data_IF_243037762758
#
_entry.id   IF_243037762758
#
_cell.length_a   1.000
_cell.length_b   1.000
_cell.length_c   1.000
_cell.angle_alpha   90.00
_cell.angle_beta   90.00
_cell.angle_gamma   90.00
#
_symmetry.space_group_name_H-M   'P 1'
#
loop_
_entity.id
_entity.type
_entity.pdbx_description
1 polymer ?
#
# COMPACT_ATOMS: atom_id res chain seq x y z
N UNK A 1 5.77 0.73 0.01
CA UNK A 1 4.45 0.44 -1.15
C UNK A 1 3.56 1.27 0.48
N UNK A 2 2.13 1.31 -0.66
CA UNK A 2 1.36 2.16 0.37
C UNK A 2 0.10 2.07 -0.04
N UNK A 3 -0.97 1.16 0.63
CA UNK A 3 -1.98 0.99 0.64
C UNK A 3 -3.59 1.15 1.37
N UNK A 4 -4.74 0.69 1.01
CA UNK A 4 -5.62 1.48 2.24
C UNK A 4 -6.37 -0.16 2.37
N UNK A 5 -6.82 -0.26 3.86
CA UNK A 5 -7.45 -1.33 3.52
C UNK A 5 -8.96 -1.28 4.74
N UNK A 6 -9.88 -1.93 5.27
CA UNK A 6 -11.25 -1.78 5.86
C UNK A 6 -10.56 -1.10 7.65
N UNK A 7 -11.59 -0.69 8.30
CA UNK A 7 -11.14 -0.73 9.40
C UNK A 7 -11.06 -1.80 10.47
N UNK A 8 -11.40 -2.89 10.01
CA UNK A 8 -11.08 -4.31 10.75
C UNK A 8 -9.74 -4.82 9.87
N UNK A 9 -8.75 -3.91 8.99
CA UNK A 9 -7.89 -4.76 7.88
C UNK A 9 -8.25 -5.88 6.88
N UNK A 10 -9.55 -5.82 6.94
CA UNK A 10 -9.76 -6.46 5.09
C UNK A 10 -9.11 -5.97 3.90
N UNK A 11 -8.50 -6.39 2.86
CA UNK A 11 -9.00 -5.87 1.79
C UNK A 11 -9.61 -6.87 0.64
N UNK A 12 -9.39 -6.36 -0.63
CA UNK A 12 -9.75 -7.15 -1.35
C UNK A 12 -9.96 -8.65 -1.49
N UNK A 13 -11.27 -9.48 -1.88
CA UNK A 13 -11.06 -10.84 -1.17
C UNK A 13 -10.82 -11.49 -0.26
N UNK A 14 -11.16 -10.44 0.74
CA UNK A 14 -11.32 -10.98 2.44
C UNK A 14 -9.89 -11.21 3.27
N UNK A 15 -8.96 -10.64 2.11
CA UNK A 15 -7.59 -11.18 3.09
C UNK A 15 -7.05 -10.15 4.13
N UNK A 16 -7.00 -10.55 5.44
CA UNK A 16 -7.02 -9.62 6.33
C UNK A 16 -5.30 -9.16 6.48
N UNK A 17 -5.20 -8.10 6.70
CA UNK A 17 -3.61 -7.24 6.80
C UNK A 17 -3.93 -7.31 8.61
N UNK A 18 -2.48 -7.23 9.16
CA UNK A 18 -1.79 -7.14 10.68
C UNK A 18 -2.33 -5.89 10.52
N UNK A 19 -3.06 -5.03 11.75
CA UNK A 19 -2.76 -3.33 11.74
C UNK A 19 -1.53 -2.99 12.88
N UNK A 20 -0.34 -3.94 12.63
CA UNK A 20 0.39 -3.26 13.58
C UNK A 20 1.85 -3.76 13.06
N UNK A 21 3.09 -2.40 13.21
CA UNK A 21 3.97 -1.95 12.90
C UNK A 21 4.99 -2.81 13.35
N UNK A 22 5.78 -3.87 12.34
CA UNK A 22 6.44 -4.57 12.44
C UNK A 22 6.04 -5.70 11.79
N UNK A 23 4.54 -5.46 11.70
CA UNK A 23 4.11 -7.16 11.61
C UNK A 23 4.54 -7.36 9.89
N UNK A 24 5.02 -8.94 9.71
CA UNK A 24 5.40 -9.41 8.49
C UNK A 24 3.67 -9.85 7.79
N UNK A 25 4.30 -9.78 6.43
CA UNK A 25 2.99 -10.30 5.63
C UNK A 25 3.13 -10.64 4.58
N UNK A 26 2.86 -11.95 3.89
CA UNK A 26 3.36 -12.74 3.03
C UNK A 26 1.68 -13.19 2.27
N UNK A 27 1.74 -13.23 0.80
CA UNK A 27 0.77 -13.15 -0.16
C UNK A 27 0.78 -14.89 -0.34
N UNK A 28 -0.76 -15.45 0.20
CA UNK A 28 -1.24 -16.89 0.24
C UNK A 28 -1.07 -17.42 -1.32
N UNK A 29 -0.92 -16.71 -2.15
CA UNK A 29 -1.35 -16.44 -3.43
C UNK A 29 -0.51 -16.18 -4.56
N UNK A 30 1.10 -16.05 -4.10
CA UNK A 30 1.77 -15.51 -5.27
C UNK A 30 2.08 -15.70 -6.43
N UNK A 31 1.98 -14.90 -7.81
CA UNK A 31 2.12 -15.35 -8.83
C UNK A 31 2.53 -14.19 -9.18
N UNK A 32 3.99 -13.91 -10.01
CA UNK A 32 5.07 -13.18 -10.64
C UNK A 32 4.67 -12.55 -12.03
N UNK A 33 3.63 -13.23 -12.30
CA UNK A 33 3.07 -12.40 -13.56
C UNK A 33 2.80 -11.16 -13.51
N UNK A 34 3.00 -10.41 -14.75
CA UNK A 34 2.46 -8.97 -15.10
C UNK A 34 0.91 -8.86 -14.80
N UNK A 35 0.64 -9.33 -14.17
CA UNK A 35 -1.27 -9.34 -14.14
C UNK A 35 -1.94 -9.42 -12.62
N UNK A 36 -2.75 -8.27 -12.67
CA UNK A 36 -3.62 -7.86 -11.24
C UNK A 36 -3.91 -9.49 -10.66
N UNK A 37 -3.65 -9.79 -9.23
CA UNK A 37 -4.10 -10.54 -8.49
C UNK A 37 -2.57 -11.26 -7.72
N UNK A 38 -2.45 -12.65 -7.45
CA UNK A 38 -1.65 -13.29 -7.09
C UNK A 38 -0.29 -12.50 -6.44
N UNK A 39 -0.70 -11.94 -4.94
CA UNK A 39 0.46 -11.39 -4.85
C UNK A 39 -0.38 -10.14 -3.83
N UNK A 40 0.48 -9.23 -3.08
CA UNK A 40 0.52 -8.10 -2.07
C UNK A 40 0.51 -6.97 -3.44
N UNK A 41 -0.97 -5.90 -2.92
CA UNK A 41 -1.08 -4.97 -3.96
C UNK A 41 -1.07 -3.43 -3.35
N UNK A 42 -0.49 -2.54 -3.88
CA UNK A 42 -0.52 -1.38 -3.43
C UNK A 42 0.20 -0.26 -4.22
N UNK A 43 0.55 0.88 -4.10
CA UNK A 43 1.18 1.90 -4.81
C UNK A 43 2.65 2.21 -4.32
N UNK A 44 3.61 1.97 -5.43
CA UNK A 44 4.93 1.80 -4.90
C UNK A 44 5.38 3.62 -4.66
N UNK A 45 5.77 3.53 -2.92
CA UNK A 45 6.29 4.81 -2.87
C UNK A 45 4.73 5.70 -2.41
N UNK A 46 3.74 5.35 -2.74
CA UNK A 46 2.39 6.29 -2.52
C UNK A 46 2.09 6.67 -3.65
N UNK A 47 3.05 6.61 -5.17
CA UNK A 47 2.42 6.91 -6.56
C UNK A 47 1.90 6.33 -7.15
N UNK A 48 0.93 6.59 -7.62
CA UNK A 48 0.24 5.60 -8.41
C UNK A 48 -1.04 6.13 -8.77
N UNK A 49 -2.29 4.94 -9.14
CA UNK A 49 -3.63 5.37 -9.25
C UNK A 49 -4.28 5.36 -8.17
N UNK A 50 -4.63 7.07 -7.43
CA UNK A 50 -5.38 7.33 -6.60
C UNK A 50 -6.98 6.38 -6.56
N UNK A 51 -7.59 5.90 -7.36
CA UNK A 51 -8.90 5.32 -7.83
C UNK A 51 -8.61 3.77 -7.36
N UNK A 52 -7.15 3.59 -6.95
CA UNK A 52 -7.20 2.24 -6.30
C UNK A 52 -7.20 2.22 -4.86
N UNK A 53 -7.31 3.23 -4.11
CA UNK A 53 -7.35 3.43 -2.51
C UNK A 53 -8.67 3.60 -2.01
N UNK A 54 -9.17 3.34 -1.26
CA UNK A 54 -9.84 4.06 -0.62
C UNK A 54 -10.18 5.09 0.23
N UNK A 55 -11.10 5.99 0.35
CA UNK A 55 -11.06 7.31 0.62
C UNK A 55 -12.12 7.72 1.72
N UNK A 56 -12.77 6.62 2.07
CA UNK A 56 -13.35 6.98 3.47
C UNK A 56 -12.96 6.99 4.65
N UNK A 57 -13.80 7.88 5.31
CA UNK A 57 -13.26 8.17 6.63
C UNK A 57 -12.37 7.51 7.17
N UNK A 58 -13.01 5.97 7.60
CA UNK A 58 -12.85 4.89 8.27
C UNK A 58 -11.97 4.02 7.45
N UNK A 59 -11.23 4.20 6.59
CA UNK A 59 -9.91 3.58 5.51
C UNK A 59 -8.83 3.68 6.24
N UNK A 60 -8.26 2.44 6.68
CA UNK A 60 -7.05 2.23 7.61
C UNK A 60 -5.91 2.39 6.20
N UNK A 61 -4.85 3.52 6.80
CA UNK A 61 -3.92 3.24 5.69
C UNK A 61 -2.54 2.96 6.09
N UNK A 62 -1.85 2.03 5.34
CA UNK A 62 -0.17 1.26 5.31
C UNK A 62 0.42 1.74 5.22
N UNK A 63 1.69 1.97 5.28
CA UNK A 63 2.92 1.99 4.66
C UNK A 63 3.74 0.32 4.80
N UNK A 64 4.29 -0.41 3.97
CA UNK A 64 4.99 -1.51 4.24
C UNK A 64 6.06 -1.35 3.39
N UNK A 65 7.21 -1.61 3.76
CA UNK A 65 8.30 -1.54 3.42
C UNK A 65 8.59 -3.27 2.25
N UNK A 66 9.24 -2.92 1.25
CA UNK A 66 9.22 -4.36 0.07
C UNK A 66 10.51 -4.27 -0.07
N UNK A 67 10.97 -5.36 -0.81
CA UNK A 67 11.94 -5.51 -1.28
C UNK A 67 12.09 -5.08 -3.00
N UNK A 68 12.54 -4.01 -3.44
CA UNK A 68 12.92 -3.58 -4.99
C UNK A 68 12.72 -4.67 -6.00
N UNK A 69 13.75 -6.10 -5.43
CA UNK A 69 13.93 -6.75 -6.39
C UNK A 69 12.86 -8.12 -6.69
N UNK A 70 11.51 -8.05 -5.77
CA UNK A 70 10.32 -8.69 -5.48
C UNK A 70 9.13 -7.49 -6.47
N UNK A 71 9.18 -6.56 -6.59
CA UNK A 71 8.48 -5.83 -6.93
C UNK A 71 7.88 -6.21 -8.63
N UNK A 72 6.81 -6.19 -8.78
CA UNK A 72 6.61 -6.26 -9.93
C UNK A 72 5.43 -5.30 -10.48
N UNK A 73 5.76 -4.64 -11.10
CA UNK A 73 5.06 -2.88 -11.72
C UNK A 73 3.72 -3.78 -12.79
N UNK A 74 2.44 -3.31 -12.26
CA UNK A 74 1.02 -3.05 -12.94
C UNK A 74 0.76 -1.87 -13.75
N UNK A 75 1.72 -1.50 -13.79
CA UNK A 75 1.08 0.04 -14.34
C UNK A 75 0.96 1.18 -13.02
N UNK A 76 -0.48 1.36 -12.91
CA UNK A 76 -0.87 1.82 -12.03
C UNK A 76 -0.84 1.81 -10.31
N UNK A 77 -0.08 0.51 -10.21
CA UNK A 77 0.11 -0.13 -8.86
C UNK A 77 1.28 -1.26 -8.93
N UNK A 78 1.51 -1.83 -7.93
CA UNK A 78 2.59 -3.04 -7.93
C UNK A 78 1.82 -4.09 -6.78
N UNK A 79 2.69 -5.04 -7.30
CA UNK A 79 2.05 -6.43 -6.44
C UNK A 79 4.10 -6.85 -5.82
N UNK A 80 3.73 -7.72 -4.68
CA UNK A 80 4.99 -8.06 -4.40
C UNK A 80 4.54 -9.43 -3.54
N UNK A 81 5.35 -10.52 -3.18
CA UNK A 81 5.21 -11.49 -2.54
C UNK A 81 4.96 -11.47 -1.23
N UNK A 82 5.61 -10.26 -0.84
CA UNK A 82 5.87 -10.37 0.73
C UNK A 82 6.04 -9.20 1.26
N UNK A 83 5.75 -8.15 2.12
CA UNK A 83 6.01 -7.08 3.07
C UNK A 83 5.93 -6.61 4.28
N UNK A 84 6.79 -6.05 5.00
CA UNK A 84 6.44 -5.78 6.51
C UNK A 84 5.76 -4.34 6.97
N UNK A 85 5.14 -4.12 7.58
CA UNK A 85 4.28 -2.98 8.01
C UNK A 85 5.27 -2.18 8.58
N UNK A 86 5.44 -0.71 8.15
CA UNK A 86 6.33 0.13 9.01
C UNK A 86 5.11 1.02 9.30
N UNK A 87 3.85 1.44 8.80
CA UNK A 87 2.96 2.66 9.29
C UNK A 87 1.75 2.33 9.06
N UNK A 88 1.18 2.52 10.09
CA UNK A 88 -0.42 2.02 10.26
C UNK A 88 -1.28 3.10 10.53
N UNK A 89 -2.24 4.02 10.31
CA UNK A 89 -2.85 5.61 10.18
C UNK A 89 -3.98 5.76 9.47
N UNK A 90 -3.86 6.83 9.02
CA UNK A 90 -4.88 7.76 8.23
C UNK A 90 -4.17 7.84 6.97
N UNK A 91 -4.65 9.04 6.33
CA UNK A 91 -4.06 9.48 4.81
C UNK A 91 -2.68 10.28 5.59
N UNK A 92 -3.48 11.23 5.98
CA UNK A 92 -2.59 12.26 6.48
C UNK A 92 -0.94 11.26 7.09
N UNK A 93 -1.07 10.83 7.98
CA UNK A 93 -0.04 10.39 8.53
C UNK A 93 0.84 8.94 7.56
N UNK A 94 0.23 8.40 6.91
CA UNK A 94 0.63 7.83 5.95
C UNK A 94 1.39 8.85 4.62
N UNK A 95 1.00 9.52 4.34
CA UNK A 95 1.36 10.57 3.49
C UNK A 95 2.91 11.00 4.32
N UNK A 96 2.81 11.71 5.67
CA UNK A 96 3.64 12.58 6.42
C UNK A 96 4.88 11.12 6.42
N UNK A 97 4.72 10.06 6.60
CA UNK A 97 5.62 9.23 6.89
C UNK A 97 6.40 9.01 5.74
N UNK A 98 5.40 8.76 4.34
CA UNK A 98 6.32 8.72 3.13
C UNK A 98 7.36 10.06 2.93
N UNK A 99 6.78 10.80 3.11
CA UNK A 99 7.88 12.31 2.99
C UNK A 99 8.98 12.33 3.80
N UNK A 100 8.80 12.29 4.98
CA UNK A 100 9.69 11.87 6.00
C UNK A 100 11.12 10.89 5.44
N UNK A 101 10.74 9.64 4.69
CA UNK A 101 11.12 9.20 4.59
C UNK A 101 11.78 9.35 3.20
N UNK A 102 12.15 10.69 2.61
CA UNK A 102 12.56 11.32 1.72
C UNK A 102 11.84 10.92 0.30
N UNK A 103 10.57 10.33 0.25
CA UNK A 103 10.24 9.93 -1.16
C UNK A 103 9.82 11.44 -1.60
N UNK A 104 10.06 11.40 -3.10
CA UNK A 104 9.68 12.95 -4.04
C UNK A 104 9.08 12.52 -4.98
N UNK A 105 7.96 13.19 -5.15
CA UNK A 105 7.11 13.16 -6.17
C UNK A 105 5.68 13.28 -5.31
N UNK A 106 4.34 12.70 -6.72
CA UNK A 106 3.29 12.79 -6.46
C UNK A 106 2.60 12.19 -5.52
N UNK A 107 3.00 11.84 -4.42
CA UNK A 107 2.54 11.24 -3.64
C UNK A 107 0.88 11.28 -3.41
N UNK A 108 0.28 10.19 -3.62
CA UNK A 108 -1.28 10.48 -4.36
C UNK A 108 -2.04 11.03 -2.94
N UNK A 109 -1.93 10.58 -1.40
CA UNK A 109 -2.58 10.82 -0.10
C UNK A 109 -1.85 12.41 -0.24
N UNK A 110 -1.01 13.28 -0.08
CA UNK A 110 -0.57 14.27 -0.52
C UNK A 110 -1.34 15.29 -1.48
N UNK A 111 -1.45 14.22 -2.98
CA UNK A 111 -1.92 15.16 -3.91
C UNK A 111 -3.59 15.81 -3.44
N UNK A 112 -4.30 14.69 -3.28
CA UNK A 112 -5.55 14.91 -2.41
C UNK A 112 -5.65 15.81 -1.62
N UNK A 113 -5.26 16.39 -0.95
CA UNK A 113 -4.99 17.78 -0.13
C UNK A 113 -4.71 18.59 -1.05
N UNK A 114 -3.89 18.75 -1.63
CA UNK A 114 -3.17 19.99 -2.48
C UNK A 114 -4.02 20.96 -3.80
N UNK A 115 -5.52 19.75 -3.97
CA UNK A 115 -6.33 20.26 -5.17
C UNK A 115 -7.03 20.61 -4.42
#
# INVERSE_FOLDING_TARGET
MMKTVNADGTSYNGFVWPLEVGAKVVAPDWNDDAKCGGGLHGLHNGIGSGALLDWSDDAVWIVASVKKAEIVDLGGKIKVPRCKIVHVGNRESATRFLSDAGIVGPIVGGTATAG
#
